data_IF_919268893953
#
_entry.id   IF_919268893953
#
_cell.length_a   1.000
_cell.length_b   1.000
_cell.length_c   1.000
_cell.angle_alpha   90.00
_cell.angle_beta   90.00
_cell.angle_gamma   90.00
#
_symmetry.space_group_name_H-M   'P 1'
#
loop_
_entity.id
_entity.type
_entity.pdbx_description
1 polymer ?
#
# COMPACT_ATOMS: atom_id res chain seq x y z
N UNK A 1 1.82 -38.13 -58.61
CA UNK A 1 2.91 -37.71 -57.16
C UNK A 1 2.99 -36.09 -57.06
N UNK A 2 3.83 -35.46 -58.30
CA UNK A 2 3.86 -34.21 -58.23
C UNK A 2 2.76 -33.38 -57.61
N UNK A 3 1.73 -33.45 -57.59
CA UNK A 3 0.38 -32.46 -57.17
C UNK A 3 0.41 -32.17 -56.07
N UNK A 4 0.68 -33.48 -55.35
CA UNK A 4 0.71 -33.20 -53.98
C UNK A 4 2.24 -32.92 -52.97
N UNK A 5 3.46 -33.06 -53.79
CA UNK A 5 4.18 -32.34 -53.46
C UNK A 5 4.20 -30.63 -53.84
N UNK A 6 3.26 -30.53 -54.94
CA UNK A 6 3.07 -29.00 -54.70
C UNK A 6 2.11 -28.58 -53.65
N UNK A 7 1.25 -29.45 -53.31
CA UNK A 7 0.07 -28.62 -52.17
C UNK A 7 1.12 -28.85 -51.06
N UNK A 8 1.54 -29.57 -50.75
CA UNK A 8 2.61 -29.41 -49.80
C UNK A 8 3.38 -28.20 -49.72
N UNK A 9 4.05 -28.00 -50.63
CA UNK A 9 5.20 -26.43 -50.78
C UNK A 9 4.17 -25.52 -50.39
N UNK A 10 3.16 -25.59 -50.82
CA UNK A 10 2.06 -24.35 -50.94
C UNK A 10 1.99 -24.34 -49.42
N UNK A 11 1.19 -25.25 -48.88
CA UNK A 11 0.51 -25.48 -47.45
C UNK A 11 2.12 -24.94 -46.37
N UNK A 12 3.14 -25.46 -46.85
CA UNK A 12 4.48 -24.59 -46.06
C UNK A 12 4.36 -23.06 -45.92
N UNK A 13 4.12 -22.70 -47.59
CA UNK A 13 4.33 -21.29 -47.60
C UNK A 13 3.46 -20.57 -47.17
N UNK A 14 2.37 -20.88 -47.29
CA UNK A 14 1.25 -20.28 -46.34
C UNK A 14 1.49 -19.85 -45.04
N UNK A 15 1.66 -21.48 -44.38
CA UNK A 15 1.96 -21.25 -42.92
C UNK A 15 3.31 -20.47 -42.64
N UNK A 16 4.49 -20.21 -43.27
CA UNK A 16 5.61 -19.56 -43.03
C UNK A 16 5.09 -18.24 -42.79
N UNK A 17 4.60 -17.45 -43.83
CA UNK A 17 3.81 -16.35 -44.53
C UNK A 17 3.07 -15.24 -43.26
N UNK A 18 2.11 -16.94 -42.60
CA UNK A 18 1.35 -16.19 -41.64
C UNK A 18 1.95 -15.94 -40.28
N UNK A 19 2.82 -17.14 -39.95
CA UNK A 19 3.20 -16.93 -39.13
C UNK A 19 4.48 -15.72 -38.71
N UNK A 20 5.10 -14.94 -39.80
CA UNK A 20 5.79 -13.77 -40.00
C UNK A 20 5.13 -12.78 -40.18
N UNK A 21 3.95 -12.93 -40.44
CA UNK A 21 3.11 -11.67 -40.70
C UNK A 21 2.42 -11.42 -39.07
N UNK A 22 2.66 -12.81 -38.87
CA UNK A 22 1.79 -12.58 -36.84
C UNK A 22 2.45 -11.80 -36.28
N UNK A 23 4.41 -12.26 -35.99
CA UNK A 23 5.09 -11.30 -35.75
C UNK A 23 5.32 -10.08 -35.93
N UNK A 24 5.33 -9.93 -36.97
CA UNK A 24 5.06 -8.51 -37.45
C UNK A 24 4.23 -7.31 -36.81
N UNK A 25 2.97 -8.18 -36.58
CA UNK A 25 2.19 -7.73 -35.77
C UNK A 25 2.25 -7.83 -34.43
N UNK A 26 2.86 -8.64 -34.16
CA UNK A 26 2.99 -8.42 -32.74
C UNK A 26 4.42 -7.32 -32.24
N UNK A 27 4.98 -7.51 -32.96
CA UNK A 27 6.57 -6.76 -32.75
C UNK A 27 5.83 -5.21 -32.63
N UNK A 28 5.78 -4.70 -34.05
CA UNK A 28 4.32 -3.04 -33.98
C UNK A 28 3.85 -3.19 -32.93
N UNK A 29 3.04 -3.90 -31.79
CA UNK A 29 2.41 -3.72 -31.08
C UNK A 29 3.15 -3.62 -29.16
N UNK A 30 4.96 -3.87 -29.95
CA UNK A 30 5.55 -4.12 -28.81
C UNK A 30 5.90 -2.19 -28.57
N UNK A 31 6.68 -1.90 -29.75
CA UNK A 31 6.60 -0.75 -30.16
C UNK A 31 5.75 0.45 -30.31
N UNK A 32 4.53 0.29 -29.78
CA UNK A 32 3.44 1.08 -29.89
C UNK A 32 3.62 2.21 -28.03
N UNK A 33 3.77 3.38 -28.53
CA UNK A 33 4.18 4.10 -27.22
C UNK A 33 2.61 3.32 -25.85
N UNK A 34 2.61 3.09 -24.80
CA UNK A 34 1.95 2.57 -23.64
C UNK A 34 0.63 3.98 -23.99
N UNK A 35 -0.22 3.45 -23.65
CA UNK A 35 -1.58 4.62 -23.73
C UNK A 35 -1.25 5.55 -22.52
N UNK A 36 -1.04 6.75 -22.62
CA UNK A 36 -0.72 7.61 -21.41
C UNK A 36 -1.53 7.08 -19.93
N UNK A 37 -0.75 6.92 -19.13
CA UNK A 37 -1.58 6.22 -17.59
C UNK A 37 -2.57 6.97 -17.18
N UNK A 38 -3.65 6.52 -17.34
CA UNK A 38 -5.12 7.40 -16.66
C UNK A 38 -4.95 8.62 -15.80
N UNK A 39 -3.31 7.81 -14.66
CA UNK A 39 -3.43 9.14 -13.70
C UNK A 39 -2.10 9.92 -13.68
N UNK A 40 -1.96 10.23 -15.32
CA UNK A 40 -0.29 11.28 -14.93
C UNK A 40 0.56 10.67 -15.28
N UNK A 41 0.62 9.13 -15.03
CA UNK A 41 2.17 8.72 -15.06
C UNK A 41 2.58 8.57 -13.70
N UNK A 42 1.80 8.70 -12.38
CA UNK A 42 2.32 8.57 -11.29
C UNK A 42 2.14 7.40 -10.43
N UNK A 43 3.28 6.86 -9.77
CA UNK A 43 2.86 5.54 -8.68
C UNK A 43 2.35 5.39 -7.93
N UNK A 44 1.17 4.45 -7.39
CA UNK A 44 0.52 4.75 -6.18
C UNK A 44 0.72 3.64 -5.51
N UNK A 45 1.42 4.25 -4.20
CA UNK A 45 2.37 3.57 -3.12
C UNK A 45 1.70 3.27 -1.81
N UNK A 46 1.11 1.78 -1.45
CA UNK A 46 0.54 1.83 -0.22
C UNK A 46 1.39 1.63 0.67
N UNK A 47 1.39 2.33 2.18
CA UNK A 47 2.27 2.03 3.16
C UNK A 47 1.85 0.58 4.16
N UNK A 48 2.62 0.08 4.56
CA UNK A 48 2.22 -0.59 6.18
C UNK A 48 1.42 0.06 7.10
N UNK A 49 1.10 -0.88 7.50
CA UNK A 49 0.05 0.22 8.93
C UNK A 49 1.35 1.04 9.88
N UNK A 50 1.69 2.52 9.64
CA UNK A 50 2.07 2.98 10.66
C UNK A 50 1.64 3.11 12.42
N UNK A 51 2.06 2.65 13.14
CA UNK A 51 1.67 2.35 14.28
C UNK A 51 3.03 3.76 15.25
N UNK A 52 1.85 4.67 16.13
CA UNK A 52 2.57 5.55 16.48
C UNK A 52 1.54 5.48 18.46
N UNK A 53 3.30 5.17 18.63
CA UNK A 53 2.77 5.52 20.65
C UNK A 53 2.20 6.86 20.92
N UNK A 54 1.07 6.88 21.27
CA UNK A 54 0.24 8.55 22.10
C UNK A 54 0.90 8.56 23.27
N UNK A 55 1.65 9.66 23.56
CA UNK A 55 2.42 9.90 25.06
C UNK A 55 1.02 10.83 26.03
N UNK A 56 0.53 10.28 26.98
CA UNK A 56 -0.12 11.62 27.56
C UNK A 56 0.51 11.55 29.14
N UNK A 57 1.20 12.98 29.50
CA UNK A 57 2.07 12.79 30.99
C UNK A 57 3.00 11.67 31.00
N UNK A 58 3.80 11.05 30.13
CA UNK A 58 4.85 10.98 29.86
C UNK A 58 4.15 8.95 30.12
N UNK A 59 3.61 9.04 30.14
CA UNK A 59 2.72 7.30 29.80
C UNK A 59 2.30 7.33 28.63
N UNK A 60 2.33 6.06 27.60
CA UNK A 60 1.58 5.66 26.51
C UNK A 60 -0.26 5.53 26.65
N UNK A 61 -0.70 6.45 26.23
CA UNK A 61 -2.25 6.24 26.76
C UNK A 61 -2.75 5.19 25.54
N UNK A 62 -2.45 4.96 24.54
CA UNK A 62 -2.90 4.37 23.44
C UNK A 62 -1.61 4.43 22.15
N UNK A 63 -2.13 4.14 21.24
CA UNK A 63 -1.24 3.88 19.98
C UNK A 63 -2.31 4.63 18.75
N UNK A 64 -1.72 5.49 18.21
CA UNK A 64 -2.28 5.76 16.84
C UNK A 64 -2.06 5.24 15.83
N UNK A 65 -2.86 4.47 14.40
CA UNK A 65 -2.62 3.74 13.51
C UNK A 65 -3.46 4.42 12.41
N UNK A 66 -2.52 4.31 11.55
CA UNK A 66 -2.63 4.78 10.23
C UNK A 66 -2.41 3.99 9.06
N UNK A 67 -2.73 4.08 7.88
CA UNK A 67 -2.55 3.71 6.64
C UNK A 67 -2.82 4.48 5.70
N UNK A 68 -1.40 4.62 5.10
CA UNK A 68 -1.39 5.85 3.84
C UNK A 68 -1.57 5.00 2.22
N UNK A 69 -2.06 5.82 1.32
CA UNK A 69 -1.51 5.88 -0.10
C UNK A 69 -1.25 6.86 -0.79
N UNK A 70 -0.15 6.81 -1.00
CA UNK A 70 0.42 8.28 -1.39
C UNK A 70 0.82 8.23 -2.88
N UNK A 71 0.98 9.13 -4.51
CA UNK A 71 1.31 9.04 -5.25
C UNK A 71 2.48 9.79 -5.60
N UNK A 72 3.30 9.17 -6.47
CA UNK A 72 4.62 9.97 -6.35
C UNK A 72 5.45 9.49 -7.79
N UNK A 73 6.29 10.74 -8.49
CA UNK A 73 6.68 10.13 -9.95
C UNK A 73 7.54 9.59 -9.53
N UNK A 74 7.63 8.46 -10.56
CA UNK A 74 8.73 7.07 -10.64
C UNK A 74 9.77 7.78 -10.41
N UNK A 75 10.23 8.85 -11.57
CA UNK A 75 11.46 8.98 -11.88
C UNK A 75 12.11 9.87 -10.72
N UNK A 76 11.43 10.63 -10.00
CA UNK A 76 12.24 11.39 -8.91
C UNK A 76 12.43 10.69 -7.71
N UNK A 77 11.08 9.80 -7.54
CA UNK A 77 10.99 9.40 -6.24
C UNK A 77 12.37 7.90 -6.71
N UNK A 78 12.79 7.62 -7.83
CA UNK A 78 14.12 6.74 -8.11
C UNK A 78 15.57 7.82 -7.87
N UNK A 79 15.25 8.58 -7.70
CA UNK A 79 16.61 9.82 -7.25
C UNK A 79 16.75 9.87 -6.09
N UNK A 80 15.99 9.57 -4.85
CA UNK A 80 15.62 9.72 -3.63
C UNK A 80 16.81 8.78 -3.09
N UNK A 81 17.55 9.30 -1.92
CA UNK A 81 18.46 8.78 -1.65
C UNK A 81 18.16 7.87 -0.27
N UNK A 82 16.57 8.06 0.04
CA UNK A 82 16.11 7.42 0.82
C UNK A 82 14.67 7.14 0.59
N UNK A 83 14.03 5.97 0.92
CA UNK A 83 12.55 5.10 -0.04
C UNK A 83 11.64 6.52 0.29
N UNK A 84 10.89 6.47 -0.41
CA UNK A 84 9.60 7.54 -0.58
C UNK A 84 8.35 7.00 1.09
N UNK A 85 8.70 5.79 1.00
CA UNK A 85 7.95 5.40 2.19
C UNK A 85 8.25 5.46 3.74
N UNK A 86 9.79 5.75 3.85
CA UNK A 86 10.54 6.44 5.39
C UNK A 86 10.25 7.27 5.45
N UNK A 87 10.24 8.62 4.43
CA UNK A 87 9.74 10.06 4.47
C UNK A 87 8.42 9.92 5.21
N UNK A 88 7.14 9.39 4.75
CA UNK A 88 6.22 8.95 4.84
C UNK A 88 6.15 9.11 6.40
N UNK A 89 6.58 7.78 6.50
CA UNK A 89 6.94 7.38 7.84
C UNK A 89 7.32 8.26 9.15
N UNK A 90 7.92 8.86 8.76
CA UNK A 90 9.22 9.91 9.29
C UNK A 90 8.14 10.79 10.13
N UNK A 91 7.00 11.36 8.87
CA UNK A 91 6.51 12.65 8.80
C UNK A 91 5.20 12.40 9.67
N UNK A 92 4.65 10.97 9.60
CA UNK A 92 3.64 10.79 10.46
C UNK A 92 4.09 10.62 11.82
N UNK A 93 4.78 10.31 11.91
CA UNK A 93 5.60 10.49 13.70
C UNK A 93 5.82 11.91 13.99
N UNK A 94 6.62 12.48 13.02
CA UNK A 94 6.81 14.23 13.47
C UNK A 94 5.21 14.93 13.58
N UNK A 95 4.39 14.83 12.86
CA UNK A 95 3.33 15.38 12.77
C UNK A 95 2.57 14.65 14.31
N UNK A 96 2.69 13.70 14.76
CA UNK A 96 2.00 13.05 15.94
C UNK A 96 2.20 14.13 16.87
N UNK A 97 4.05 13.71 17.14
CA UNK A 97 4.50 14.37 18.63
C UNK A 97 4.55 15.55 17.97
N UNK A 98 4.55 16.20 17.40
CA UNK A 98 4.55 18.15 16.64
C UNK A 98 3.11 18.53 17.18
N UNK A 99 1.97 17.94 17.65
CA UNK A 99 0.99 18.22 17.76
C UNK A 99 0.00 17.76 18.98
N UNK A 100 1.06 17.66 20.62
CA UNK A 100 0.55 16.94 21.51
C UNK A 100 -0.70 17.36 21.99
N UNK A 101 -1.64 18.12 21.78
CA UNK A 101 -2.85 18.52 21.76
C UNK A 101 -4.13 17.88 21.03
N UNK A 102 -3.34 17.04 19.87
CA UNK A 102 -4.36 16.29 19.43
C UNK A 102 -5.36 15.01 20.09
N UNK A 103 -6.59 15.24 20.26
CA UNK A 103 -7.69 14.25 21.23
C UNK A 103 -7.65 12.95 20.46
N UNK A 104 -7.19 12.04 20.60
CA UNK A 104 -7.36 10.90 19.58
C UNK A 104 -8.61 10.15 19.60
N UNK A 105 -8.86 10.54 21.35
CA UNK A 105 -10.09 9.77 21.99
C UNK A 105 -11.60 10.42 21.82
N UNK A 106 -11.47 11.50 21.14
CA UNK A 106 -12.94 12.12 20.50
C UNK A 106 -12.35 12.28 18.93
N UNK A 107 -12.74 11.62 17.79
CA UNK A 107 -11.99 11.53 16.60
C UNK A 107 -12.63 12.49 15.54
N UNK A 108 -13.44 13.65 16.44
CA UNK A 108 -13.65 15.13 15.75
C UNK A 108 -12.18 15.71 15.73
N UNK A 109 -11.44 15.57 16.44
CA UNK A 109 -10.24 16.76 16.48
C UNK A 109 -9.50 16.45 15.54
N UNK A 110 -9.35 15.28 14.83
CA UNK A 110 -7.66 15.26 13.86
C UNK A 110 -8.87 15.67 11.91
N UNK A 111 -8.13 16.69 11.58
CA UNK A 111 -8.54 17.36 11.13
C UNK A 111 -7.35 16.72 9.72
N UNK A 112 -8.00 15.44 9.07
CA UNK A 112 -7.66 14.80 8.11
C UNK A 112 -6.82 15.59 6.87
N UNK A 113 -7.27 16.76 6.37
CA UNK A 113 -7.08 17.32 4.82
C UNK A 113 -6.04 18.08 5.50
N UNK A 114 -5.91 18.63 7.07
CA UNK A 114 -4.46 19.21 7.32
C UNK A 114 -3.32 18.18 7.32
N UNK A 115 -3.77 17.10 8.17
CA UNK A 115 -2.86 15.45 8.31
C UNK A 115 -2.35 15.29 6.62
N UNK A 116 -2.95 14.88 6.15
CA UNK A 116 -3.05 15.05 4.46
C UNK A 116 -1.96 15.87 3.86
N UNK A 117 -2.25 17.05 3.35
CA UNK A 117 -1.28 18.44 3.55
C UNK A 117 -0.23 18.83 4.02
N UNK A 118 -0.36 18.57 5.22
CA UNK A 118 1.18 18.64 6.55
C UNK A 118 2.16 17.63 5.77
N UNK A 119 1.73 16.41 5.59
CA UNK A 119 2.82 15.26 5.34
C UNK A 119 2.91 15.60 4.08
N UNK A 120 2.56 15.99 2.94
CA UNK A 120 2.81 16.21 1.90
C UNK A 120 3.99 17.28 1.59
N UNK A 121 3.53 18.43 2.21
CA UNK A 121 4.16 19.49 1.81
C UNK A 121 5.73 19.41 2.80
N UNK A 122 5.49 18.63 3.97
CA UNK A 122 7.10 18.25 4.30
C UNK A 122 7.85 17.75 3.62
N UNK A 123 7.15 16.71 3.09
CA UNK A 123 8.15 15.40 2.86
C UNK A 123 8.84 16.47 1.31
N UNK A 124 7.76 17.45 0.62
CA UNK A 124 8.49 18.27 -0.69
C UNK A 124 9.32 19.10 -0.46
N UNK A 125 9.29 19.55 0.97
CA UNK A 125 10.19 21.35 1.68
C UNK A 125 11.63 19.83 1.96
N UNK A 126 11.48 18.83 2.62
CA UNK A 126 12.79 17.79 2.62
C UNK A 126 13.33 17.73 1.59
N UNK A 127 12.70 17.54 0.96
CA UNK A 127 13.34 16.76 -0.54
C UNK A 127 14.11 17.85 -1.15
N UNK A 128 13.01 19.15 -1.01
CA UNK A 128 13.28 20.51 -2.20
C UNK A 128 13.02 20.33 -3.66
N UNK A 129 12.37 19.26 -3.92
CA UNK A 129 11.13 19.00 -5.11
C UNK A 129 9.76 18.43 -4.81
N UNK A 130 8.78 18.34 -5.84
CA UNK A 130 7.23 18.32 -5.83
C UNK A 130 7.78 16.83 -6.11
N UNK A 131 8.42 15.70 -5.36
CA UNK A 131 8.07 14.16 -5.55
C UNK A 131 6.87 13.81 -5.59
N UNK A 132 6.03 13.78 -3.80
CA UNK A 132 4.74 13.17 -3.88
C UNK A 132 3.35 14.64 -3.78
N UNK A 133 2.53 13.56 -4.90
CA UNK A 133 1.61 15.09 -5.33
C UNK A 133 0.70 14.41 -4.50
N UNK A 134 -0.05 13.38 -3.72
CA UNK A 134 -1.10 13.72 -3.39
C UNK A 134 -0.42 12.14 -1.73
N UNK A 135 -1.22 12.52 -0.97
CA UNK A 135 -1.43 11.35 0.21
C UNK A 135 -3.03 11.20 0.46
N UNK A 136 -2.84 10.06 0.38
CA UNK A 136 -4.66 9.38 1.02
C UNK A 136 -4.27 8.64 1.82
N UNK A 137 -5.39 9.47 3.46
CA UNK A 137 -5.80 8.19 4.06
C UNK A 137 -6.90 7.26 3.70
N UNK A 138 -6.13 6.12 3.85
CA UNK A 138 -6.82 4.55 3.60
C UNK A 138 -7.41 3.86 5.02
N UNK A 139 -6.68 3.98 6.39
CA UNK A 139 -7.34 3.62 7.78
C UNK A 139 -6.17 4.66 8.61
N UNK A 140 -7.39 5.41 9.37
CA UNK A 140 -6.56 5.67 10.76
C UNK A 140 -8.20 5.34 12.43
N UNK A 141 -7.28 4.47 13.24
CA UNK A 141 -7.51 4.43 14.23
C UNK A 141 -6.95 4.70 15.23
N UNK A 142 -7.43 4.83 16.27
CA UNK A 142 -6.55 5.15 18.03
C UNK A 142 -7.06 3.80 18.32
N UNK A 143 -6.25 3.21 19.06
CA UNK A 143 -6.14 2.26 20.13
C UNK A 143 -6.07 2.63 21.54
N UNK A 144 -7.01 2.64 22.25
CA UNK A 144 -6.79 2.96 23.77
C UNK A 144 -5.71 1.81 24.28
N UNK A 145 -5.27 2.17 25.29
CA UNK A 145 -4.70 1.14 26.68
C UNK A 145 -5.93 0.57 27.10
N UNK A 146 -6.85 0.94 27.18
CA UNK A 146 -8.04 0.40 27.84
C UNK A 146 -8.41 -0.80 26.64
N UNK A 147 -8.74 -0.62 26.07
CA UNK A 147 -9.16 -1.67 24.35
C UNK A 147 -8.22 -2.57 24.39
N UNK A 148 -6.79 -2.36 24.46
CA UNK A 148 -5.83 -3.29 24.28
C UNK A 148 -5.87 -4.54 25.85
N UNK A 149 -5.77 -3.66 26.25
CA UNK A 149 -5.91 -4.36 27.78
C UNK A 149 -6.96 -5.41 27.87
N UNK A 150 -8.61 -4.69 27.52
CA UNK A 150 -9.58 -5.45 27.61
C UNK A 150 -9.66 -6.81 26.41
N UNK A 151 -9.14 -6.23 25.12
CA UNK A 151 -8.86 -7.53 24.41
C UNK A 151 -8.06 -8.52 24.38
N UNK A 152 -6.80 -7.69 25.15
CA UNK A 152 -5.94 -8.99 25.83
C UNK A 152 -6.62 -9.99 27.13
N UNK A 153 -7.49 -10.13 27.57
CA UNK A 153 -8.33 -10.33 28.39
C UNK A 153 -9.46 -11.21 28.11
N UNK A 154 -9.96 -10.74 26.91
CA UNK A 154 -11.02 -11.37 26.46
C UNK A 154 -10.96 -12.69 25.58
N UNK A 155 -9.43 -12.18 24.82
CA UNK A 155 -8.58 -13.23 24.32
C UNK A 155 -7.98 -14.63 25.00
N UNK A 156 -7.77 -14.05 26.02
CA UNK A 156 -7.44 -15.73 27.33
C UNK A 156 -8.54 -16.05 27.76
N UNK A 157 -9.59 -15.42 27.53
CA UNK A 157 -11.35 -16.24 28.59
C UNK A 157 -11.54 -16.88 27.16
N UNK A 158 -11.62 -16.68 25.65
CA UNK A 158 -11.72 -17.59 24.84
C UNK A 158 -11.11 -18.58 24.57
N UNK A 159 -9.32 -18.16 24.82
CA UNK A 159 -8.61 -19.77 24.61
C UNK A 159 -9.27 -20.47 25.75
N UNK A 160 -9.15 -20.26 27.33
CA UNK A 160 -9.33 -20.71 28.23
C UNK A 160 -10.68 -21.79 28.12
N UNK A 161 -11.52 -21.12 27.27
CA UNK A 161 -12.95 -21.77 27.14
C UNK A 161 -12.68 -22.48 26.20
N UNK A 162 -12.05 -22.74 24.44
CA UNK A 162 -11.64 -23.39 23.91
C UNK A 162 -10.76 -24.63 24.48
N UNK A 163 -10.03 -24.33 25.25
CA UNK A 163 -8.99 -25.65 26.25
C UNK A 163 -9.69 -26.72 26.85
N UNK A 164 -10.87 -26.18 27.52
CA UNK A 164 -12.28 -26.57 27.91
C UNK A 164 -12.55 -27.78 27.58
N UNK A 165 -13.53 -26.90 26.71
CA UNK A 165 -14.76 -27.97 25.55
C UNK A 165 -13.71 -28.47 25.06
N UNK A 166 -12.37 -28.87 24.49
CA UNK A 166 -11.44 -29.35 23.86
C UNK A 166 -11.19 -30.71 24.91
N UNK A 167 -11.02 -30.65 26.15
CA UNK A 167 -10.40 -31.55 27.07
C UNK A 167 -11.38 -32.40 27.65
N UNK A 168 -12.92 -31.54 27.32
CA UNK A 168 -13.90 -32.26 27.81
C UNK A 168 -14.45 -33.32 26.48
N UNK A 169 -14.53 -32.60 25.55
CA UNK A 169 -14.75 -33.70 23.82
C UNK A 169 -13.88 -35.17 24.02
N UNK A 170 -12.35 -34.97 24.82
CA UNK A 170 -11.42 -35.80 25.06
C UNK A 170 -11.54 -37.26 25.83
N UNK A 171 -12.68 -36.86 26.76
CA UNK A 171 -12.98 -37.64 28.11
C UNK A 171 -14.25 -38.01 27.78
N UNK A 172 -14.74 -37.80 26.48
CA UNK A 172 -16.18 -38.52 26.45
C UNK A 172 -15.97 -39.75 25.10
N UNK A 173 -14.58 -40.39 24.79
CA UNK A 173 -14.47 -41.05 23.69
C UNK A 173 -13.31 -42.14 24.71
#
# INVERSE_FOLDING_TARGET
>A
MIKFIAAAIWLCAVTIGAVFYSFQNAAAKIDAPAPPPLLGGLDYIKTDIVSVPVLHEGHINGYFLTRLVYTVEPEKAAKLSVPAEALIVDQVYSYIYGNPDLDFINHETLDLDAFRAGIRSKINEKVGEDVVHEVLVEQVDFLSKYEIRDNTIRRRLQAGQTAREMAKGFKEH
#
